data_IF_391433476335
#
_entry.id   IF_391433476335
#
_cell.length_a   1.000
_cell.length_b   1.000
_cell.length_c   1.000
_cell.angle_alpha   90.00
_cell.angle_beta   90.00
_cell.angle_gamma   90.00
#
_symmetry.space_group_name_H-M   'P 1'
#
loop_
_entity.id
_entity.type
_entity.pdbx_description
1 polymer ?
#
# COMPACT_ATOMS: atom_id res chain seq x y z
N UNK A 1 10.66 -1.75 23.09
CA UNK A 1 9.78 -2.02 22.18
C UNK A 1 8.21 -1.43 22.50
N UNK A 2 7.79 -0.77 22.10
CA UNK A 2 6.08 -0.32 22.53
C UNK A 2 5.43 -1.50 22.56
N UNK A 3 5.06 -2.04 23.34
CA UNK A 3 3.41 -2.93 24.18
C UNK A 3 2.65 -2.86 22.80
N UNK A 4 2.50 -1.73 21.83
CA UNK A 4 1.33 -1.32 21.11
C UNK A 4 0.99 -2.34 20.01
N UNK A 5 0.01 -2.87 19.76
CA UNK A 5 -0.05 -3.89 18.64
C UNK A 5 -0.74 -3.32 17.57
N UNK A 6 -0.14 -3.24 16.70
CA UNK A 6 -0.80 -2.40 15.58
C UNK A 6 -1.60 -3.36 14.58
N UNK A 7 -2.84 -2.69 13.87
CA UNK A 7 -3.53 -3.72 13.37
C UNK A 7 -3.14 -3.10 11.59
N UNK A 8 -2.76 -4.79 11.34
CA UNK A 8 -2.22 -4.39 9.60
C UNK A 8 -3.20 -5.19 8.88
N UNK A 9 -3.61 -4.63 7.70
CA UNK A 9 -4.30 -5.02 6.66
C UNK A 9 -3.82 -5.70 5.95
N UNK A 10 -3.49 -6.61 5.59
CA UNK A 10 -2.97 -7.15 4.82
C UNK A 10 -3.36 -7.69 3.27
N UNK A 11 -3.14 -7.30 1.83
CA UNK A 11 -3.94 -7.88 0.22
C UNK A 11 -2.38 -8.71 -0.05
N UNK A 12 -3.04 -9.71 -0.45
CA UNK A 12 -1.85 -10.66 -0.74
C UNK A 12 -1.98 -11.26 -2.38
N UNK A 13 -1.11 -11.34 -3.20
CA UNK A 13 -1.55 -12.00 -4.23
C UNK A 13 -1.61 -13.85 -3.86
N UNK A 14 -1.99 -14.36 -4.82
CA UNK A 14 -2.84 -15.51 -4.77
C UNK A 14 -1.42 -16.74 -4.96
N UNK A 15 -0.54 -15.95 -6.16
CA UNK A 15 0.49 -16.58 -6.97
C UNK A 15 1.79 -16.89 -6.01
N UNK A 16 2.15 -15.67 -5.53
CA UNK A 16 3.50 -15.58 -4.67
C UNK A 16 3.20 -15.31 -2.77
N UNK A 17 3.01 -14.02 -2.90
CA UNK A 17 3.23 -13.95 -1.66
C UNK A 17 1.63 -14.43 -0.64
N UNK A 18 0.57 -15.02 -0.97
CA UNK A 18 0.21 -15.66 -0.20
C UNK A 18 0.47 -17.02 0.00
N UNK A 19 0.73 -17.31 -0.97
CA UNK A 19 1.84 -18.92 -0.69
C UNK A 19 3.04 -18.98 0.07
N UNK A 20 3.11 -18.03 -0.21
CA UNK A 20 4.59 -17.59 0.86
C UNK A 20 4.20 -17.71 2.49
N UNK A 21 3.04 -16.86 2.47
CA UNK A 21 2.31 -16.90 3.79
C UNK A 21 2.15 -18.25 3.84
N UNK A 22 1.98 -19.38 3.44
CA UNK A 22 1.14 -20.50 3.85
C UNK A 22 2.68 -21.31 3.88
N UNK A 23 3.47 -21.03 3.24
CA UNK A 23 5.36 -21.62 3.15
C UNK A 23 5.07 -21.46 5.06
N UNK A 24 5.08 -20.03 5.20
CA UNK A 24 5.72 -19.50 6.22
C UNK A 24 4.87 -20.52 7.88
N UNK A 25 3.61 -20.56 7.53
CA UNK A 25 2.61 -21.47 8.45
C UNK A 25 3.35 -23.13 8.40
N UNK A 26 3.52 -23.68 6.62
CA UNK A 26 3.96 -25.05 7.16
C UNK A 26 5.65 -25.43 7.90
N UNK A 27 6.30 -24.01 7.18
CA UNK A 27 7.43 -24.21 8.03
C UNK A 27 7.37 -23.74 9.80
N UNK A 28 6.48 -23.55 10.09
CA UNK A 28 6.24 -23.47 11.56
C UNK A 28 6.57 -21.92 11.89
N UNK A 29 7.22 -20.84 10.87
CA UNK A 29 7.85 -20.09 10.95
C UNK A 29 7.11 -18.84 11.89
N UNK A 30 7.48 -18.26 13.01
CA UNK A 30 6.56 -17.18 14.25
C UNK A 30 7.24 -15.79 13.92
N UNK A 31 5.78 -15.03 13.51
CA UNK A 31 5.76 -13.55 13.32
C UNK A 31 4.98 -13.07 14.31
N UNK A 32 4.50 -11.66 14.02
CA UNK A 32 3.92 -10.78 14.98
C UNK A 32 2.01 -11.23 14.43
N UNK A 33 1.09 -11.50 15.39
CA UNK A 33 -0.30 -11.22 14.96
C UNK A 33 -0.45 -10.66 14.49
N UNK A 34 -0.56 -9.60 14.16
CA UNK A 34 -1.00 -8.02 13.79
C UNK A 34 -1.72 -7.89 12.22
N UNK A 35 -0.99 -8.80 12.09
CA UNK A 35 -1.65 -9.05 10.32
C UNK A 35 -3.00 -10.25 9.81
N UNK A 36 -3.69 -9.02 9.33
CA UNK A 36 -4.76 -9.54 8.64
C UNK A 36 -5.04 -9.73 7.12
N UNK A 37 -5.25 -10.91 6.30
CA UNK A 37 -4.66 -11.05 4.92
C UNK A 37 -6.17 -10.54 4.51
N UNK A 38 -6.09 -10.43 3.30
CA UNK A 38 -7.34 -10.46 1.83
C UNK A 38 -6.59 -10.87 0.90
N UNK A 39 -7.15 -12.03 0.47
CA UNK A 39 -6.52 -12.15 -0.71
C UNK A 39 -6.89 -11.97 -2.37
N UNK A 40 -6.00 -11.59 -3.09
CA UNK A 40 -6.65 -11.19 -4.08
C UNK A 40 -5.72 -12.17 -5.17
N UNK A 41 -5.72 -12.55 -6.39
CA UNK A 41 -5.74 -13.30 -7.65
C UNK A 41 -4.47 -12.49 -8.46
N UNK A 42 -4.23 -11.21 -8.10
CA UNK A 42 -2.92 -10.22 -8.39
C UNK A 42 -2.75 -9.20 -7.98
N UNK A 43 -1.47 -8.77 -7.39
CA UNK A 43 -1.42 -7.23 -6.90
C UNK A 43 -1.45 -5.93 -8.14
N UNK A 44 -2.06 -6.54 -9.37
CA UNK A 44 -2.12 -5.66 -10.35
C UNK A 44 -4.07 -5.38 -10.21
N UNK A 45 -4.81 -6.02 -9.19
CA UNK A 45 -5.99 -5.99 -9.13
C UNK A 45 -6.04 -4.58 -8.24
N UNK A 46 -5.16 -4.65 -6.88
CA UNK A 46 -4.87 -3.33 -6.07
C UNK A 46 -5.50 -1.99 -6.75
N UNK A 47 -6.60 -1.48 -5.40
CA UNK A 47 -7.17 -0.38 -6.29
C UNK A 47 -6.16 0.31 -5.35
N UNK A 48 -6.33 1.80 -5.54
CA UNK A 48 -5.63 2.64 -4.61
C UNK A 48 -6.39 3.11 -3.44
N UNK A 49 -7.77 2.92 -3.93
CA UNK A 49 -8.85 3.18 -2.71
C UNK A 49 -8.60 2.21 -2.13
N UNK A 50 -8.21 0.58 -1.92
CA UNK A 50 -8.38 -0.13 -0.86
C UNK A 50 -7.54 0.04 -0.06
N UNK A 51 -5.98 0.40 0.65
CA UNK A 51 -5.59 1.16 1.45
C UNK A 51 -5.99 2.47 2.44
N UNK A 52 -6.47 3.19 1.40
CA UNK A 52 -7.15 4.25 2.26
C UNK A 52 -8.16 3.80 2.91
N UNK A 53 -9.38 3.40 2.44
CA UNK A 53 -10.92 3.05 3.05
C UNK A 53 -10.12 1.75 4.59
N UNK A 54 -8.64 1.01 4.23
CA UNK A 54 -8.65 0.04 5.24
C UNK A 54 -8.03 1.48 6.00
N UNK A 55 -7.35 1.92 5.86
CA UNK A 55 -6.83 3.04 6.89
C UNK A 55 -8.05 3.78 7.61
N UNK A 56 -8.79 4.11 7.03
CA UNK A 56 -10.36 4.75 7.51
C UNK A 56 -11.65 4.23 8.06
N UNK A 57 -11.46 2.72 8.05
CA UNK A 57 -12.05 1.74 8.66
C UNK A 57 -10.96 1.27 10.20
N UNK A 58 -9.85 1.95 10.43
CA UNK A 58 -9.36 1.46 11.80
C UNK A 58 -7.82 0.33 11.34
N UNK A 59 -7.51 0.23 10.40
CA UNK A 59 -6.24 -0.15 10.28
C UNK A 59 -5.10 1.00 10.53
N UNK A 60 -4.13 0.26 11.09
CA UNK A 60 -3.15 1.23 11.77
C UNK A 60 -1.66 1.30 10.67
N UNK A 61 -1.81 0.47 9.76
CA UNK A 61 -0.95 0.51 8.27
C UNK A 61 -1.58 -0.90 7.47
N UNK A 62 -1.17 -0.75 6.02
CA UNK A 62 -1.58 -1.80 5.24
C UNK A 62 -0.68 -2.20 4.20
N UNK A 63 -0.48 -3.56 4.05
CA UNK A 63 0.50 -4.32 3.52
C UNK A 63 -0.17 -4.62 2.21
N UNK A 64 0.59 -4.80 0.95
CA UNK A 64 0.61 -5.08 0.12
C UNK A 64 1.53 -6.65 -0.27
N UNK A 65 0.99 -7.68 -0.88
CA UNK A 65 2.13 -8.74 -1.25
C UNK A 65 2.58 -9.19 -2.75
N UNK A 66 2.97 -8.96 -3.19
CA UNK A 66 3.40 -9.57 -4.94
C UNK A 66 4.29 -10.54 -5.03
N UNK A 67 3.81 -10.92 -6.39
CA UNK A 67 5.65 -11.89 -6.36
C UNK A 67 6.52 -10.51 -7.38
N UNK A 68 8.25 -10.70 -7.32
CA UNK A 68 8.75 -10.23 -7.79
C UNK A 68 8.97 -9.29 -8.67
N UNK A 69 8.84 -8.27 -9.35
CA UNK A 69 8.90 -7.79 -10.54
C UNK A 69 9.86 -8.60 -11.16
N UNK A 70 8.86 -8.77 -12.79
CA UNK A 70 9.32 -10.01 -13.56
C UNK A 70 8.83 -11.64 -13.62
N UNK A 71 7.96 -11.79 -12.33
CA UNK A 71 7.86 -13.01 -12.05
C UNK A 71 6.04 -12.54 -11.93
N UNK A 72 5.62 -12.19 -12.27
CA UNK A 72 4.17 -12.07 -12.05
C UNK A 72 3.47 -13.13 -13.10
N UNK A 73 2.60 -13.73 -12.40
CA UNK A 73 1.99 -15.16 -13.32
C UNK A 73 0.47 -14.55 -14.38
N UNK A 74 0.41 -13.13 -13.78
CA UNK A 74 0.25 -12.37 -15.02
C UNK A 74 0.70 -11.31 -15.81
N UNK A 75 1.68 -11.72 -15.59
CA UNK A 75 2.89 -10.87 -16.88
C UNK A 75 3.30 -9.45 -16.10
N UNK A 76 2.75 -8.45 -16.04
CA UNK A 76 2.91 -7.20 -15.74
C UNK A 76 1.71 -6.58 -14.76
N UNK A 77 1.31 -7.08 -13.70
CA UNK A 77 0.26 -6.84 -13.20
C UNK A 77 0.85 -6.27 -11.84
N UNK A 78 2.07 -6.43 -11.17
CA UNK A 78 3.26 -6.22 -10.41
C UNK A 78 3.53 -4.78 -10.59
N UNK A 79 3.42 -4.88 -12.19
CA UNK A 79 4.58 -3.40 -12.24
C UNK A 79 3.34 -2.35 -12.01
N UNK A 80 1.98 -2.48 -12.53
CA UNK A 80 0.48 -1.53 -12.05
C UNK A 80 0.57 -1.53 -10.94
N UNK A 81 0.94 -2.09 -10.05
CA UNK A 81 0.60 -2.28 -8.48
C UNK A 81 1.48 -1.24 -7.79
N UNK A 82 3.27 -1.22 -8.40
CA UNK A 82 3.68 0.38 -8.10
C UNK A 82 3.70 1.48 -8.40
N UNK A 83 2.89 1.51 -9.48
CA UNK A 83 2.48 2.76 -9.49
C UNK A 83 0.75 3.01 -8.88
N UNK A 84 -0.08 2.14 -8.41
CA UNK A 84 -0.67 1.98 -7.30
C UNK A 84 -0.18 2.47 -6.35
N UNK A 85 0.71 1.94 -5.57
CA UNK A 85 1.11 2.00 -4.71
C UNK A 85 2.14 3.21 -4.59
N UNK A 86 2.76 3.75 -5.53
CA UNK A 86 3.19 5.48 -5.22
C UNK A 86 1.97 6.21 -5.51
N UNK A 87 0.56 6.06 -5.82
CA UNK A 87 -0.47 7.38 -5.57
C UNK A 87 -0.59 7.28 -4.16
N UNK A 88 -0.79 6.11 -3.78
CA UNK A 88 -1.26 5.88 -1.90
C UNK A 88 0.00 6.78 -1.21
N UNK A 89 1.68 6.46 -1.60
CA UNK A 89 2.44 7.19 -0.49
C UNK A 89 1.93 8.39 -0.77
N UNK A 90 1.92 9.17 -1.86
CA UNK A 90 1.65 10.29 -2.26
C UNK A 90 0.05 11.21 -1.26
N UNK A 91 -0.93 10.41 -1.35
CA UNK A 91 -2.33 10.51 -0.99
C UNK A 91 -2.11 10.92 0.39
N UNK A 92 -0.80 10.08 1.36
CA UNK A 92 -1.03 9.73 2.83
C UNK A 92 0.07 10.80 2.89
N UNK A 93 0.91 11.22 2.31
CA UNK A 93 1.67 12.69 2.59
C UNK A 93 1.03 13.75 2.59
N UNK A 94 0.51 13.98 1.55
CA UNK A 94 -0.92 15.32 1.41
C UNK A 94 -1.83 14.95 2.57
N UNK A 95 -2.07 14.35 2.94
CA UNK A 95 -3.00 14.39 4.26
C UNK A 95 -2.38 14.14 5.75
N UNK A 96 -0.99 14.46 5.45
CA UNK A 96 -0.13 14.63 6.90
C UNK A 96 0.16 13.04 7.37
N UNK A 97 -0.17 11.89 6.44
CA UNK A 97 0.09 10.64 7.35
C UNK A 97 1.51 10.07 6.81
N UNK A 98 2.37 9.35 8.08
CA UNK A 98 2.96 9.32 7.53
C UNK A 98 3.10 7.83 6.44
N UNK A 99 4.01 8.12 5.24
CA UNK A 99 3.87 7.00 4.06
C UNK A 99 4.56 5.43 4.59
N UNK A 100 5.07 5.30 5.46
CA UNK A 100 5.65 4.54 6.05
C UNK A 100 4.67 3.34 6.89
N UNK A 101 3.38 4.21 7.02
CA UNK A 101 1.88 3.18 7.39
C UNK A 101 1.72 2.41 5.92
N UNK A 102 1.97 2.66 5.03
CA UNK A 102 1.68 1.88 3.92
C UNK A 102 3.28 0.85 2.87
N UNK A 103 2.85 -0.40 3.24
CA UNK A 103 3.89 -0.91 2.36
C UNK A 103 3.94 -1.72 1.01
N UNK A 104 4.30 -2.13 0.18
CA UNK A 104 4.19 -3.04 -0.81
C UNK A 104 5.62 -3.30 -0.99
N UNK A 105 5.69 -4.63 -0.75
CA UNK A 105 6.96 -5.46 -1.01
C UNK A 105 7.06 -7.14 -1.83
N UNK A 106 7.73 -7.83 -1.92
CA UNK A 106 7.79 -9.42 -2.35
C UNK A 106 8.31 -10.24 -2.05
N UNK A 107 7.52 -11.24 -2.46
CA UNK A 107 7.75 -12.64 -1.94
C UNK A 107 7.43 -13.78 -2.78
N UNK A 108 8.43 -14.48 -3.36
CA UNK A 108 7.97 -15.89 -3.81
C UNK A 108 7.23 -16.87 -3.37
N UNK A 109 6.36 -17.74 -3.65
CA UNK A 109 5.70 -18.86 -3.60
C UNK A 109 6.60 -20.19 -2.46
N UNK A 110 8.33 -19.92 -2.66
CA UNK A 110 9.32 -20.58 -2.01
C UNK A 110 9.66 -20.10 -0.11
N UNK A 111 9.26 -18.68 -0.47
CA UNK A 111 10.15 -17.52 0.42
C UNK A 111 8.95 -16.96 1.66
N UNK A 112 8.56 -18.23 2.48
CA UNK A 112 8.50 -18.42 3.87
C UNK A 112 9.30 -17.79 4.97
N UNK A 113 10.42 -17.72 4.87
CA UNK A 113 11.26 -17.15 5.65
C UNK A 113 11.04 -15.61 5.86
N UNK A 114 11.56 -14.90 4.28
CA UNK A 114 11.16 -13.64 3.89
C UNK A 114 10.20 -12.88 4.05
N UNK A 115 9.11 -13.50 3.83
CA UNK A 115 7.40 -13.30 3.96
C UNK A 115 7.80 -12.76 6.04
N UNK A 116 8.55 -14.03 6.68
CA UNK A 116 7.95 -13.46 8.07
C UNK A 116 9.16 -12.11 8.61
N UNK A 117 10.25 -12.05 7.86
CA UNK A 117 11.41 -10.89 7.81
C UNK A 117 10.74 -9.70 7.50
N UNK A 118 9.70 -9.48 6.68
CA UNK A 118 8.78 -8.16 6.03
C UNK A 118 7.81 -7.90 6.71
N UNK A 119 7.13 -9.04 7.46
CA UNK A 119 5.75 -8.49 8.32
C UNK A 119 6.49 -8.50 9.61
N UNK A 120 7.46 -9.01 9.77
CA UNK A 120 8.11 -8.49 11.51
C UNK A 120 8.52 -7.02 11.00
N UNK A 121 9.19 -6.99 10.57
CA UNK A 121 9.63 -5.60 10.05
C UNK A 121 8.87 -4.57 10.04
N UNK A 122 7.89 -4.54 9.10
CA UNK A 122 6.79 -4.03 8.84
C UNK A 122 5.85 -3.89 10.61
N UNK A 123 5.82 -4.56 10.96
CA UNK A 123 4.73 -4.55 12.13
C UNK A 123 5.82 -3.70 13.50
N UNK A 124 7.07 -4.26 13.28
CA UNK A 124 7.96 -3.40 14.65
C UNK A 124 7.74 -1.50 13.97
N UNK A 125 7.59 -1.46 12.84
CA UNK A 125 8.25 0.08 12.06
C UNK A 125 6.39 0.55 12.59
N UNK A 126 5.47 0.06 12.56
CA UNK A 126 3.98 0.18 12.51
C UNK A 126 3.65 0.58 14.43
N UNK A 127 4.75 -0.28 14.91
CA UNK A 127 4.53 -0.10 16.59
C UNK A 127 5.42 1.02 16.67
N UNK A 128 6.24 1.33 16.06
CA UNK A 128 7.20 2.50 16.15
C UNK A 128 5.98 4.05 16.53
N UNK A 129 5.43 3.67 14.76
CA UNK A 129 4.65 4.70 14.41
C UNK A 129 3.31 4.85 15.39
N UNK A 130 3.07 4.14 16.24
CA UNK A 130 1.71 3.87 17.40
C UNK A 130 0.22 3.95 16.19
N UNK A 131 -0.91 4.38 17.40
CA UNK A 131 -1.92 4.16 16.57
C UNK A 131 -2.28 5.58 15.37
N UNK A 132 -2.83 5.28 14.57
CA UNK A 132 -3.01 6.08 13.77
C UNK A 132 -3.94 7.11 14.05
N UNK A 133 -3.66 8.45 13.72
CA UNK A 133 -3.78 9.91 13.92
C UNK A 133 -3.56 10.29 15.30
N UNK A 134 -2.57 9.34 16.14
CA UNK A 134 -2.00 10.03 17.68
C UNK A 134 -0.70 10.38 17.09
N UNK A 135 -0.10 9.75 16.14
CA UNK A 135 1.32 9.63 16.05
C UNK A 135 1.55 11.11 14.97
N UNK A 136 0.77 11.43 14.17
CA UNK A 136 0.30 12.49 13.90
C UNK A 136 0.20 13.54 14.09
N UNK A 137 -0.96 13.97 15.19
CA UNK A 137 -1.38 14.92 15.87
C UNK A 137 -2.70 15.13 15.30
N UNK A 138 -3.55 14.33 14.35
CA UNK A 138 -4.59 14.83 13.74
C UNK A 138 -5.82 14.39 14.39
N UNK A 139 -6.91 15.13 14.11
CA UNK A 139 -8.06 14.41 14.95
C UNK A 139 -8.70 13.40 14.33
N UNK A 140 -8.94 12.12 14.70
CA UNK A 140 -9.66 11.24 14.48
C UNK A 140 -10.92 10.84 13.39
N UNK A 141 -11.74 11.70 13.86
CA UNK A 141 -12.91 12.17 13.15
C UNK A 141 -12.71 12.82 11.54
N UNK A 142 -11.79 13.79 11.64
CA UNK A 142 -11.41 14.61 10.57
C UNK A 142 -10.36 13.51 9.50
N UNK A 143 -9.75 12.79 10.18
CA UNK A 143 -8.70 11.94 9.42
C UNK A 143 -9.58 10.94 8.89
N UNK A 144 -10.10 10.43 9.57
CA UNK A 144 -11.03 9.16 8.56
C UNK A 144 -11.87 9.85 7.68
N UNK A 145 -12.44 11.29 7.85
CA UNK A 145 -13.39 11.95 6.82
C UNK A 145 -12.23 12.12 5.41
N UNK A 146 -11.36 12.30 5.84
CA UNK A 146 -10.05 13.32 5.15
C UNK A 146 -9.45 11.57 3.83
N UNK A 147 -9.49 10.86 4.49
CA UNK A 147 -9.02 9.07 4.17
C UNK A 147 -10.32 8.50 2.90
N UNK A 148 -11.58 8.55 3.66
CA UNK A 148 -12.45 8.68 2.48
C UNK A 148 -12.89 9.10 1.74
N UNK A 149 -12.64 10.42 1.89
CA UNK A 149 -12.62 11.37 0.44
C UNK A 149 -11.27 10.95 -0.72
N UNK A 150 -10.10 10.81 -0.13
CA UNK A 150 -8.63 10.42 -0.57
C UNK A 150 -9.28 9.18 -1.41
N UNK A 151 -10.09 7.72 -0.49
CA UNK A 151 -10.30 6.58 -1.74
C UNK A 151 -11.17 7.02 -2.61
N UNK A 152 -12.34 7.78 -2.37
CA UNK A 152 -13.05 8.43 -3.56
C UNK A 152 -12.77 9.10 -4.46
N UNK A 153 -11.64 9.85 -4.29
CA UNK A 153 -10.69 10.50 -5.47
C UNK A 153 -9.71 10.01 -6.39
N UNK A 154 -9.49 8.58 -5.44
CA UNK A 154 -8.08 7.52 -6.10
C UNK A 154 -9.60 6.74 -7.35
N UNK A 155 -10.65 6.81 -6.71
CA UNK A 155 -11.85 5.77 -7.88
C UNK A 155 -11.83 6.59 -9.07
N UNK A 156 -11.41 7.50 -9.15
CA UNK A 156 -12.02 8.80 -10.21
C UNK A 156 -11.60 8.24 -11.37
N UNK A 157 -12.61 8.14 -12.70
CA UNK A 157 -12.04 7.72 -14.02
C UNK A 157 -11.02 8.49 -14.12
N UNK A 158 -10.81 10.05 -14.09
CA UNK A 158 -9.50 10.44 -14.36
C UNK A 158 -8.10 10.24 -13.98
N UNK A 159 -7.98 9.73 -12.64
CA UNK A 159 -7.12 9.62 -11.91
C UNK A 159 -6.84 7.80 -12.54
N UNK A 160 -8.21 7.08 -12.74
CA UNK A 160 -7.40 5.85 -13.31
C UNK A 160 -6.81 5.65 -14.27
N UNK A 161 -7.20 6.39 -15.46
CA UNK A 161 -6.79 6.87 -17.04
C UNK A 161 -5.16 7.52 -16.52
N UNK A 162 -5.20 8.60 -15.76
CA UNK A 162 -3.75 9.22 -15.45
C UNK A 162 -2.55 7.55 -15.02
N UNK A 163 -3.05 6.92 -14.49
CA UNK A 163 -2.28 5.29 -13.39
C UNK A 163 -2.42 4.86 -14.83
N UNK A 164 -2.46 4.44 -15.84
CA UNK A 164 -2.47 3.25 -16.88
C UNK A 164 -1.27 4.06 -17.69
N UNK A 165 -1.94 5.52 -18.10
CA UNK A 165 -0.41 6.25 -18.80
C UNK A 165 0.75 6.40 -17.79
N UNK A 166 1.05 6.24 -17.15
CA UNK A 166 2.44 6.43 -15.66
C UNK A 166 2.66 4.90 -16.00
N UNK A 167 1.79 4.21 -16.05
CA UNK A 167 2.63 2.53 -16.03
C UNK A 167 3.13 2.57 -17.38
N UNK A 168 2.72 2.66 -18.21
CA UNK A 168 3.18 2.72 -19.47
C UNK A 168 4.45 3.52 -19.23
N UNK A 169 4.45 4.59 -19.05
CA UNK A 169 5.58 5.58 -19.07
C UNK A 169 6.80 4.76 -18.83
N UNK A 170 6.46 4.43 -17.36
CA UNK A 170 7.24 3.45 -16.33
C UNK A 170 7.87 2.36 -17.24
N UNK A 171 6.75 1.36 -17.94
CA UNK A 171 7.38 0.12 -18.48
C UNK A 171 8.20 0.31 -19.59
N UNK A 172 7.56 1.56 -20.72
CA UNK A 172 8.66 2.11 -22.06
C UNK A 172 9.75 2.73 -21.14
N UNK A 173 10.02 3.11 -20.24
CA UNK A 173 11.28 3.66 -19.67
C UNK A 173 12.14 3.08 -19.14
N UNK A 174 11.90 1.33 -18.58
CA UNK A 174 12.26 0.16 -17.97
C UNK A 174 13.20 0.94 -16.49
N UNK A 175 13.00 1.61 -15.91
CA UNK A 175 12.96 2.64 -14.59
C UNK A 175 12.06 2.25 -13.76
N UNK A 176 12.43 1.06 -12.84
CA UNK A 176 11.59 0.80 -11.63
C UNK A 176 11.29 1.38 -10.33
N UNK A 177 12.39 2.14 -10.74
CA UNK A 177 12.88 2.79 -9.02
C UNK A 177 11.56 3.52 -8.72
N UNK A 178 11.41 3.67 -7.00
CA UNK A 178 10.70 4.38 -6.62
C UNK A 178 10.25 6.14 -6.59
N UNK A 179 11.91 6.37 -6.46
CA UNK A 179 11.87 7.61 -7.24
C UNK A 179 11.04 8.24 -8.71
N UNK A 180 11.24 7.60 -9.13
CA UNK A 180 10.88 7.63 -10.82
C UNK A 180 9.52 7.27 -10.93
N UNK A 181 9.13 6.51 -10.27
CA UNK A 181 7.67 5.83 -10.35
C UNK A 181 6.93 6.94 -9.98
N UNK A 182 7.27 7.74 -8.61
CA UNK A 182 6.42 8.52 -7.74
C UNK A 182 6.55 10.23 -8.29
N UNK A 183 8.03 10.65 -9.47
CA UNK A 183 7.97 11.60 -10.54
C UNK A 183 6.57 11.25 -11.40
N UNK A 184 6.17 10.34 -12.21
CA UNK A 184 5.33 9.70 -13.08
C UNK A 184 3.85 10.19 -12.21
N UNK A 185 3.95 9.67 -11.36
CA UNK A 185 2.35 10.39 -10.77
C UNK A 185 2.59 10.94 -10.12
N UNK A 186 3.17 12.12 -9.51
CA UNK A 186 2.75 13.27 -9.56
C UNK A 186 2.83 14.11 -10.78
N UNK A 187 3.54 13.86 -11.86
CA UNK A 187 3.44 14.95 -13.15
C UNK A 187 1.99 14.70 -13.63
N UNK A 188 1.29 13.66 -13.68
CA UNK A 188 -0.45 12.81 -14.20
C UNK A 188 -1.45 13.19 -13.40
N UNK A 189 -1.00 13.01 -11.98
CA UNK A 189 -2.24 13.10 -11.02
C UNK A 189 -2.16 14.03 -10.01
N UNK A 190 -1.07 15.15 -9.95
CA UNK A 190 -1.20 16.64 -8.94
C UNK A 190 -2.24 16.94 -8.98
N UNK A 191 -2.72 17.45 -10.03
CA UNK A 191 -3.87 18.52 -10.11
C UNK A 191 -5.20 17.72 -9.93
N UNK A 192 -5.15 16.47 -9.65
CA UNK A 192 -6.59 15.97 -9.51
C UNK A 192 -6.34 15.78 -7.92
N UNK A 193 -4.86 15.55 -7.11
CA UNK A 193 -4.51 15.12 -5.78
C UNK A 193 -4.68 16.13 -4.69
N UNK A 194 -4.64 17.39 -5.63
CA UNK A 194 -4.53 18.91 -4.78
C UNK A 194 -5.84 19.62 -4.42
N UNK A 195 -6.97 18.67 -5.24
CA UNK A 195 -8.15 19.21 -4.40
C UNK A 195 -8.61 17.52 -3.66
N UNK A 196 -7.54 17.35 -3.02
CA UNK A 196 -7.81 16.27 -1.74
C UNK A 196 -7.27 17.65 -0.60
N UNK A 197 -6.76 18.33 -0.68
CA UNK A 197 -5.85 19.54 0.18
C UNK A 197 -6.83 20.77 0.35
N UNK A 198 -7.63 21.53 -1.07
CA UNK A 198 -7.86 22.26 -1.14
C UNK A 198 -9.36 21.96 -1.17
N UNK A 199 -10.45 21.24 -0.53
CA UNK A 199 -11.91 20.31 -0.73
C UNK A 199 -12.46 20.74 0.54
N UNK A 200 -11.77 21.38 1.80
CA UNK A 200 -12.61 21.88 2.91
C UNK A 200 -10.83 22.81 3.38
N UNK A 201 -11.12 24.27 3.30
CA UNK A 201 -10.70 25.19 4.10
C UNK A 201 -11.97 25.99 3.95
N UNK A 202 -12.96 26.30 5.17
CA UNK A 202 -13.70 27.23 5.18
C UNK A 202 -13.47 27.60 6.78
#
# INVERSE_FOLDING_TARGET
MSDYQPKILGFLCNWCCYTAADSAGVGRYQYPPSLRVVRMMCTGRLDPSFPLEGLANGADAVFVGGCHPGECHYIDGNYHALVSAALVHEALARLGIDRERFLIDWASAAEGPNFVKIITRFTQRAAELGPLGQAEDLDKGELREKLLLAAEVARNKKIRTNLISASRAMMKSGDFSRPAIADLVAAKCDKNLTALIGGRAV
#
